data_IF_776598126906
#
_entry.id   IF_776598126906
#
_cell.length_a   1.000
_cell.length_b   1.000
_cell.length_c   1.000
_cell.angle_alpha   90.00
_cell.angle_beta   90.00
_cell.angle_gamma   90.00
#
_symmetry.space_group_name_H-M   'P 1'
#
loop_
_entity.id
_entity.type
_entity.pdbx_description
1 polymer ?
#
# COMPACT_ATOMS: atom_id res chain seq x y z
N UNK A 1 -26.86 13.52 -14.55
CA UNK A 1 -26.15 11.80 -15.18
C UNK A 1 -26.56 10.58 -14.52
N UNK A 2 -26.47 10.56 -13.23
CA UNK A 2 -27.13 9.26 -12.78
C UNK A 2 -28.21 8.98 -13.01
N UNK A 3 -29.37 9.71 -12.89
CA UNK A 3 -31.03 9.44 -13.57
C UNK A 3 -31.12 9.36 -14.56
N UNK A 4 -30.39 9.47 -15.47
CA UNK A 4 -30.46 9.74 -17.17
C UNK A 4 -30.23 7.74 -17.30
N UNK A 5 -29.01 7.27 -16.62
CA UNK A 5 -28.03 6.07 -16.84
C UNK A 5 -28.88 5.26 -15.91
N UNK A 6 -29.70 5.24 -14.78
CA UNK A 6 -30.71 4.81 -14.59
C UNK A 6 -32.37 4.16 -15.19
N UNK A 7 -32.56 5.32 -15.87
CA UNK A 7 -33.94 5.39 -16.63
C UNK A 7 -33.44 4.66 -18.41
N UNK A 8 -32.31 4.48 -18.61
CA UNK A 8 -31.57 4.28 -19.80
C UNK A 8 -31.49 2.77 -19.84
N UNK A 9 -30.81 2.03 -18.33
CA UNK A 9 -30.38 1.41 -18.05
C UNK A 9 -31.89 0.04 -17.92
N UNK A 10 -32.55 0.90 -17.21
CA UNK A 10 -33.94 -0.45 -17.35
C UNK A 10 -34.61 -0.35 -18.37
N UNK A 11 -34.36 0.34 -19.36
CA UNK A 11 -35.35 0.79 -20.38
C UNK A 11 -34.30 -0.77 -21.25
N UNK A 12 -33.28 -0.83 -21.31
CA UNK A 12 -32.41 -1.52 -22.26
C UNK A 12 -32.26 -2.87 -21.79
N UNK A 13 -32.58 -2.88 -20.76
CA UNK A 13 -32.20 -4.67 -20.60
C UNK A 13 -33.85 -4.74 -20.61
N UNK A 14 -35.06 -4.35 -20.02
CA UNK A 14 -36.27 -5.02 -20.26
C UNK A 14 -36.84 -4.71 -21.20
N UNK A 15 -36.36 -3.66 -22.31
CA UNK A 15 -37.22 -3.74 -23.50
C UNK A 15 -36.51 -3.80 -24.75
N UNK A 16 -35.30 -4.69 -24.44
CA UNK A 16 -34.57 -5.53 -25.81
C UNK A 16 -35.59 -5.99 -26.65
N UNK A 17 -36.14 -6.94 -25.56
CA UNK A 17 -37.56 -8.14 -26.35
C UNK A 17 -38.46 -7.11 -26.63
N UNK A 18 -38.86 -5.49 -26.20
CA UNK A 18 -40.13 -4.85 -26.40
C UNK A 18 -39.31 -4.30 -27.76
N UNK A 19 -38.49 -3.78 -27.82
CA UNK A 19 -37.84 -2.95 -29.27
C UNK A 19 -38.41 -3.88 -30.25
N UNK A 20 -37.40 -4.93 -29.88
CA UNK A 20 -37.50 -6.56 -30.84
C UNK A 20 -38.99 -6.60 -31.72
N UNK A 21 -39.96 -7.46 -30.58
CA UNK A 21 -41.30 -7.05 -30.91
C UNK A 21 -41.95 -5.60 -31.57
N UNK A 22 -41.73 -4.63 -30.81
CA UNK A 22 -42.03 -3.88 -32.01
C UNK A 22 -41.49 -3.60 -33.42
N UNK A 23 -40.51 -3.70 -33.69
CA UNK A 23 -39.96 -4.02 -34.78
C UNK A 23 -40.41 -4.57 -35.55
N UNK A 24 -40.70 -5.77 -35.22
CA UNK A 24 -40.91 -7.08 -35.87
C UNK A 24 -42.84 -7.13 -35.72
N UNK A 25 -43.61 -5.72 -35.18
CA UNK A 25 -44.86 -5.44 -35.28
C UNK A 25 -44.97 -4.60 -36.11
N UNK A 26 -43.94 -3.70 -36.24
CA UNK A 26 -43.94 -2.52 -37.46
C UNK A 26 -43.76 -3.03 -38.56
N UNK A 27 -42.98 -3.83 -39.04
CA UNK A 27 -42.41 -4.86 -40.21
C UNK A 27 -44.14 -5.52 -40.53
N UNK A 28 -43.94 -6.34 -39.82
CA UNK A 28 -45.88 -7.05 -40.17
C UNK A 28 -46.69 -5.93 -40.54
N UNK A 29 -47.17 -4.86 -40.24
CA UNK A 29 -48.00 -4.28 -39.93
C UNK A 29 -47.29 -3.56 -41.61
N UNK A 30 -46.34 -3.02 -41.94
CA UNK A 30 -46.02 -2.43 -42.92
C UNK A 30 -46.08 -3.54 -44.42
N UNK A 31 -46.18 -4.80 -43.90
CA UNK A 31 -46.27 -5.74 -44.73
C UNK A 31 -47.57 -5.90 -45.21
N UNK A 32 -48.48 -5.64 -44.24
CA UNK A 32 -49.75 -6.11 -44.11
C UNK A 32 -50.11 -4.53 -45.05
N UNK A 33 -49.78 -3.49 -44.59
CA UNK A 33 -50.35 -2.11 -45.01
C UNK A 33 -49.80 -2.49 -46.84
N UNK A 34 -48.77 -2.89 -47.32
CA UNK A 34 -48.60 -3.34 -48.49
C UNK A 34 -49.24 -3.91 -48.77
N UNK A 35 -49.52 -5.06 -48.61
CA UNK A 35 -50.50 -5.97 -49.02
C UNK A 35 -52.01 -5.75 -49.44
N UNK A 36 -53.01 -4.59 -48.23
CA UNK A 36 -53.65 -4.15 -48.95
C UNK A 36 -53.80 -3.06 -49.55
N UNK A 37 -52.95 -2.35 -49.75
CA UNK A 37 -52.91 -1.54 -51.21
C UNK A 37 -53.13 -2.28 -52.15
N UNK A 38 -52.08 -2.98 -52.52
CA UNK A 38 -52.12 -3.50 -53.69
C UNK A 38 -53.48 -4.60 -53.94
N UNK A 39 -54.05 -5.24 -52.70
CA UNK A 39 -55.21 -5.71 -53.17
C UNK A 39 -56.13 -4.51 -53.66
N UNK A 40 -56.56 -3.39 -52.98
CA UNK A 40 -56.86 -2.47 -53.39
C UNK A 40 -56.53 -2.28 -54.76
N UNK A 41 -55.05 -2.00 -55.18
CA UNK A 41 -55.19 -1.73 -56.22
C UNK A 41 -55.22 -2.63 -57.57
N UNK A 42 -55.08 -3.95 -57.23
CA UNK A 42 -55.70 -5.24 -57.88
C UNK A 42 -57.32 -5.23 -58.00
N UNK A 43 -58.11 -5.14 -56.82
CA UNK A 43 -59.34 -5.26 -56.68
C UNK A 43 -60.40 -3.74 -57.38
N UNK A 44 -59.95 -2.69 -57.70
CA UNK A 44 -60.09 -1.81 -58.30
C UNK A 44 -59.38 -1.25 -59.85
N UNK A 45 -59.02 -2.40 -60.14
CA UNK A 45 -58.44 -2.26 -61.70
C UNK A 45 -59.52 -3.16 -62.55
N UNK A 46 -60.80 -2.53 -62.09
CA UNK A 46 -62.15 -2.66 -62.95
C UNK A 46 -61.82 -1.68 -64.51
N UNK A 47 -60.52 -1.50 -65.17
CA UNK A 47 -60.39 -1.17 -66.35
C UNK A 47 -59.02 -1.75 -66.94
N UNK A 48 -59.09 -2.65 -65.84
CA UNK A 48 -57.80 -3.75 -67.11
C UNK A 48 -58.08 -5.05 -67.25
N UNK A 49 -58.68 -5.39 -68.25
CA UNK A 49 -59.11 -7.39 -67.76
C UNK A 49 -59.09 -7.45 -67.07
N UNK A 50 -59.58 -9.30 -66.58
CA UNK A 50 -59.30 -9.60 -65.44
C UNK A 50 -58.29 -10.44 -65.42
N UNK A 51 -57.30 -10.85 -64.44
CA UNK A 51 -56.50 -12.18 -64.16
C UNK A 51 -55.71 -12.62 -65.20
N UNK A 52 -54.84 -11.50 -65.99
CA UNK A 52 -53.72 -11.21 -65.85
C UNK A 52 -52.62 -10.06 -65.40
N UNK A 53 -51.59 -10.95 -64.81
CA UNK A 53 -50.61 -10.22 -63.95
C UNK A 53 -50.32 -8.92 -64.92
N UNK A 54 -49.49 -7.72 -63.77
CA UNK A 54 -49.52 -6.63 -64.62
C UNK A 54 -48.53 -7.06 -66.02
N UNK A 55 -48.99 -6.75 -67.33
CA UNK A 55 -48.02 -6.99 -68.40
C UNK A 55 -47.57 -5.86 -68.81
N UNK A 56 -47.51 -4.48 -67.74
CA UNK A 56 -47.72 -3.44 -67.91
C UNK A 56 -45.90 -3.08 -66.94
N UNK A 57 -44.82 -2.65 -67.73
CA UNK A 57 -43.79 -2.82 -66.76
C UNK A 57 -43.75 -1.50 -66.10
N UNK A 58 -44.57 -0.55 -66.42
CA UNK A 58 -44.51 1.06 -65.98
C UNK A 58 -45.00 0.83 -64.57
N UNK A 59 -46.29 0.32 -64.78
CA UNK A 59 -47.24 0.29 -63.49
C UNK A 59 -46.90 -0.57 -62.58
N UNK A 60 -45.56 -1.13 -63.11
CA UNK A 60 -44.93 -2.25 -62.24
C UNK A 60 -44.06 -1.50 -61.12
N UNK A 61 -43.59 -0.46 -62.23
CA UNK A 61 -42.60 0.35 -61.84
C UNK A 61 -42.90 1.65 -60.67
N UNK A 62 -44.17 1.94 -61.03
CA UNK A 62 -44.72 3.25 -60.01
C UNK A 62 -45.25 2.31 -58.60
N UNK A 63 -45.70 1.21 -58.26
CA UNK A 63 -45.87 0.59 -57.28
C UNK A 63 -44.22 0.17 -56.87
N UNK A 64 -43.71 -0.31 -57.15
CA UNK A 64 -42.24 -0.40 -56.84
C UNK A 64 -41.82 0.79 -56.00
N UNK A 65 -41.96 1.87 -56.76
CA UNK A 65 -41.17 3.05 -56.32
C UNK A 65 -41.71 3.56 -55.16
N UNK A 66 -43.18 3.28 -54.91
CA UNK A 66 -44.20 3.35 -53.85
C UNK A 66 -43.76 2.92 -52.63
N UNK A 67 -43.61 1.62 -52.95
CA UNK A 67 -43.02 0.49 -51.83
C UNK A 67 -41.27 1.03 -51.60
N UNK A 68 -40.35 1.51 -52.45
CA UNK A 68 -39.33 1.84 -52.37
C UNK A 68 -39.07 3.30 -51.87
N UNK A 69 -39.91 4.30 -51.60
CA UNK A 69 -40.05 5.68 -51.14
C UNK A 69 -40.60 5.12 -49.71
N UNK A 70 -41.36 4.47 -49.47
CA UNK A 70 -41.36 4.44 -48.22
C UNK A 70 -40.94 3.37 -47.47
N UNK A 71 -40.41 1.96 -47.93
CA UNK A 71 -39.45 1.31 -47.11
C UNK A 71 -37.70 1.85 -46.89
N UNK A 72 -37.39 2.40 -47.74
CA UNK A 72 -35.86 2.82 -47.73
C UNK A 72 -35.70 4.04 -46.58
N UNK A 73 -36.90 5.16 -46.23
CA UNK A 73 -36.66 6.02 -45.28
C UNK A 73 -37.15 5.04 -43.56
N UNK A 74 -37.97 4.28 -43.44
CA UNK A 74 -38.18 3.18 -42.92
C UNK A 74 -37.02 2.89 -42.19
N UNK A 75 -36.29 1.46 -43.28
CA UNK A 75 -34.86 1.30 -43.06
C UNK A 75 -33.45 1.76 -42.55
N UNK A 76 -33.87 3.13 -43.17
CA UNK A 76 -33.01 3.99 -43.25
C UNK A 76 -32.55 4.75 -41.28
N UNK A 77 -34.04 4.87 -41.11
CA UNK A 77 -34.35 5.36 -39.86
C UNK A 77 -34.04 4.18 -38.72
N UNK A 78 -34.18 2.95 -39.05
CA UNK A 78 -34.25 1.91 -38.17
C UNK A 78 -32.28 1.19 -37.95
N UNK A 79 -31.81 1.76 -39.09
CA UNK A 79 -30.60 1.70 -39.24
C UNK A 79 -29.31 2.67 -37.94
N UNK A 80 -30.09 3.72 -38.33
CA UNK A 80 -30.01 5.11 -37.17
C UNK A 80 -29.75 4.61 -36.24
N UNK A 81 -31.17 4.36 -35.72
CA UNK A 81 -31.68 3.76 -33.88
C UNK A 81 -30.75 2.74 -33.83
N UNK A 82 -30.48 1.57 -34.48
CA UNK A 82 -29.82 0.40 -34.22
C UNK A 82 -27.92 0.81 -34.34
N UNK A 83 -28.15 1.92 -34.95
CA UNK A 83 -26.07 1.78 -34.93
C UNK A 83 -25.93 3.08 -33.68
N UNK A 84 -27.11 4.25 -33.01
CA UNK A 84 -27.11 4.61 -31.93
C UNK A 84 -27.41 3.52 -30.45
N UNK A 85 -28.00 2.62 -30.99
CA UNK A 85 -28.45 1.73 -29.58
C UNK A 85 -26.73 0.84 -29.51
N UNK A 86 -26.06 0.72 -30.61
CA UNK A 86 -24.70 -0.19 -30.49
C UNK A 86 -23.61 0.77 -30.21
N UNK A 87 -23.60 2.17 -30.63
CA UNK A 87 -22.81 2.81 -29.86
C UNK A 87 -22.75 3.62 -28.10
N UNK A 88 -23.94 3.29 -27.57
CA UNK A 88 -24.60 3.61 -25.96
C UNK A 88 -23.95 2.33 -25.35
N UNK A 89 -23.88 1.29 -26.00
CA UNK A 89 -23.84 -0.18 -25.45
C UNK A 89 -22.21 -0.35 -25.44
N UNK A 90 -21.93 0.22 -26.78
CA UNK A 90 -20.54 -0.50 -27.11
C UNK A 90 -19.41 1.27 -25.72
N UNK A 91 -20.18 2.20 -25.63
CA UNK A 91 -19.76 2.84 -24.95
C UNK A 91 -19.13 2.27 -23.25
N UNK A 92 -20.73 1.88 -22.67
CA UNK A 92 -20.57 1.02 -21.61
C UNK A 92 -19.41 0.28 -21.35
N UNK A 93 -19.67 -0.99 -22.51
CA UNK A 93 -18.43 -1.81 -22.58
C UNK A 93 -16.91 -1.49 -22.16
N UNK A 94 -16.85 -0.53 -23.24
CA UNK A 94 -15.41 0.45 -22.87
C UNK A 94 -14.92 0.53 -21.41
N UNK A 95 -16.47 1.46 -21.24
CA UNK A 95 -16.51 2.12 -19.96
C UNK A 95 -15.87 0.94 -18.64
N UNK A 96 -16.48 -0.57 -18.40
CA UNK A 96 -16.09 -1.56 -18.02
C UNK A 96 -14.59 -2.68 -17.94
N UNK A 97 -14.43 -2.81 -19.15
CA UNK A 97 -13.11 -2.82 -19.99
C UNK A 97 -12.17 -2.03 -19.17
N UNK A 98 -12.35 -0.38 -19.38
CA UNK A 98 -11.53 0.55 -18.74
C UNK A 98 -10.85 0.24 -17.36
N UNK A 99 -12.00 -0.41 -16.67
CA UNK A 99 -12.17 -0.45 -15.34
C UNK A 99 -11.38 -1.72 -14.76
N UNK A 100 -12.13 -2.90 -15.44
CA UNK A 100 -11.04 -4.10 -15.56
C UNK A 100 -9.80 -4.11 -15.74
N UNK A 101 -9.32 -3.50 -16.92
CA UNK A 101 -7.67 -3.05 -17.19
C UNK A 101 -7.37 -2.65 -15.76
N UNK A 102 -7.97 -1.40 -15.72
CA UNK A 102 -7.10 -0.82 -13.91
C UNK A 102 -6.91 -1.10 -13.19
N UNK A 103 -7.83 -2.38 -12.80
CA UNK A 103 -7.87 -3.33 -11.71
C UNK A 103 -6.91 -4.33 -11.89
N UNK A 104 -6.45 -4.71 -13.22
CA UNK A 104 -5.97 -5.66 -14.18
C UNK A 104 -4.56 -5.32 -13.53
N UNK A 105 -4.61 -4.15 -14.05
CA UNK A 105 -2.76 -3.25 -13.64
C UNK A 105 -2.48 -3.44 -12.28
N UNK A 106 -3.58 -3.18 -11.39
CA UNK A 106 -3.25 -2.24 -9.76
C UNK A 106 -2.92 -3.65 -9.44
N UNK A 107 -3.65 -4.78 -9.79
CA UNK A 107 -3.14 -6.11 -9.65
C UNK A 107 -1.75 -6.48 -9.67
N UNK A 108 -1.48 -6.52 -11.42
CA UNK A 108 -0.03 -6.46 -11.59
C UNK A 108 0.74 -5.99 -10.84
N UNK A 109 1.02 -4.71 -10.34
CA UNK A 109 1.92 -3.95 -10.07
C UNK A 109 2.09 -4.84 -8.79
N UNK A 110 0.81 -4.63 -7.94
CA UNK A 110 1.08 -5.53 -6.60
C UNK A 110 1.83 -6.97 -6.87
N UNK A 111 1.77 -7.63 -7.75
CA UNK A 111 1.73 -8.90 -7.65
C UNK A 111 3.65 -8.82 -8.09
N UNK A 112 3.92 -7.80 -9.48
CA UNK A 112 5.55 -7.47 -9.46
C UNK A 112 5.94 -6.81 -7.84
N UNK A 113 5.94 -6.21 -6.76
CA UNK A 113 6.28 -5.61 -6.23
C UNK A 113 6.35 -7.10 -5.45
N UNK A 114 5.31 -7.82 -4.52
CA UNK A 114 5.55 -8.79 -3.99
C UNK A 114 6.64 -9.63 -4.43
N UNK A 115 6.63 -10.23 -6.05
CA UNK A 115 7.62 -11.16 -6.21
C UNK A 115 9.38 -10.51 -5.88
N UNK A 116 9.75 -9.24 -6.43
CA UNK A 116 10.82 -8.34 -6.32
C UNK A 116 10.87 -8.10 -4.37
N UNK A 117 10.02 -8.29 -3.82
CA UNK A 117 10.66 -7.93 -2.20
C UNK A 117 10.70 -9.29 -1.80
N UNK A 118 9.90 -10.84 -2.12
CA UNK A 118 10.38 -11.87 -1.85
C UNK A 118 11.35 -12.08 -2.34
N UNK A 119 12.07 -11.57 -3.37
CA UNK A 119 13.17 -12.07 -3.86
C UNK A 119 13.88 -11.54 -3.45
N UNK A 120 14.14 -9.79 -2.88
CA UNK A 120 15.29 -9.63 -2.05
C UNK A 120 15.13 -10.32 -0.61
N UNK A 121 14.17 -10.80 -0.38
CA UNK A 121 14.18 -11.19 1.59
C UNK A 121 14.87 -12.52 1.19
N UNK A 122 14.57 -13.23 -0.10
CA UNK A 122 15.08 -14.77 0.14
C UNK A 122 16.99 -14.46 0.13
N UNK A 123 17.28 -13.33 -1.01
CA UNK A 123 18.49 -12.86 -1.16
C UNK A 123 18.91 -12.57 0.07
N UNK A 124 18.65 -11.65 0.90
CA UNK A 124 19.34 -11.04 2.50
C UNK A 124 18.94 -12.81 3.42
N UNK A 125 18.32 -13.53 3.34
CA UNK A 125 19.03 -14.77 3.82
C UNK A 125 20.15 -15.60 3.01
N UNK A 126 20.16 -15.50 1.94
CA UNK A 126 21.33 -15.94 0.69
C UNK A 126 22.88 -15.10 1.49
N UNK A 127 22.53 -13.97 1.74
CA UNK A 127 23.54 -13.20 2.14
C UNK A 127 23.88 -13.82 3.67
N UNK A 128 23.01 -13.93 4.78
CA UNK A 128 23.10 -13.74 6.10
C UNK A 128 23.92 -15.07 6.18
N UNK A 129 23.36 -16.33 5.59
CA UNK A 129 23.95 -17.62 5.22
C UNK A 129 25.22 -17.48 4.59
N UNK A 130 25.80 -17.06 4.20
CA UNK A 130 27.23 -16.65 3.54
C UNK A 130 27.95 -16.25 4.16
N UNK A 131 27.78 -15.46 5.26
CA UNK A 131 28.96 -14.81 6.34
C UNK A 131 29.37 -15.76 7.66
N UNK A 132 30.39 -16.19 6.93
CA UNK A 132 31.45 -16.86 7.57
C UNK A 132 32.43 -16.07 8.59
N UNK A 133 32.51 -16.63 9.84
CA UNK A 133 33.46 -16.28 11.09
C UNK A 133 34.42 -18.07 11.73
N UNK A 134 35.81 -17.43 11.51
CA UNK A 134 36.24 -18.82 12.12
C UNK A 134 37.29 -18.40 13.25
N UNK A 135 37.21 -19.04 14.10
CA UNK A 135 37.91 -18.60 15.39
C UNK A 135 38.64 -20.10 15.94
N UNK A 136 39.37 -20.11 16.90
CA UNK A 136 39.78 -21.07 17.82
C UNK A 136 38.71 -22.42 17.82
N UNK A 137 37.43 -22.06 17.96
CA UNK A 137 36.51 -22.95 18.67
C UNK A 137 35.88 -23.67 17.15
N UNK A 138 36.09 -23.22 16.01
CA UNK A 138 35.71 -23.48 14.55
C UNK A 138 35.51 -22.76 13.59
N UNK A 139 34.81 -22.94 12.48
CA UNK A 139 34.20 -22.40 11.31
C UNK A 139 32.56 -21.99 11.96
N UNK A 140 31.81 -20.68 12.00
CA UNK A 140 30.36 -20.52 12.19
C UNK A 140 30.21 -19.86 11.02
N UNK A 141 28.76 -19.88 10.65
CA UNK A 141 27.89 -19.51 9.21
C UNK A 141 26.89 -18.90 9.59
N UNK A 142 26.05 -18.40 9.32
CA UNK A 142 25.26 -17.78 9.21
C UNK A 142 24.31 -16.59 10.65
N UNK A 143 23.48 -17.08 11.01
CA UNK A 143 23.22 -16.60 12.43
C UNK A 143 24.39 -16.85 13.94
N UNK A 144 24.62 -18.05 13.53
CA UNK A 144 25.74 -18.67 14.07
C UNK A 144 26.95 -17.68 14.22
N UNK A 145 27.54 -17.31 13.17
CA UNK A 145 28.37 -16.20 12.83
C UNK A 145 28.08 -14.82 13.20
N UNK A 146 26.79 -14.31 13.27
CA UNK A 146 25.92 -13.33 13.84
C UNK A 146 26.32 -13.09 15.58
N UNK A 147 26.07 -14.31 15.82
CA UNK A 147 26.08 -14.59 17.18
C UNK A 147 27.50 -14.53 17.74
N UNK A 148 28.22 -15.04 17.58
CA UNK A 148 29.76 -15.09 17.60
C UNK A 148 30.05 -13.69 17.42
N UNK A 149 30.28 -12.99 16.02
CA UNK A 149 30.47 -11.74 15.94
C UNK A 149 30.27 -10.73 17.14
N UNK A 150 28.82 -10.72 17.62
CA UNK A 150 28.13 -9.99 18.67
C UNK A 150 28.87 -10.39 19.92
N UNK A 151 29.68 -11.42 20.22
CA UNK A 151 30.05 -11.68 21.46
C UNK A 151 31.23 -11.31 21.06
N UNK A 152 32.22 -10.87 20.25
CA UNK A 152 33.45 -10.44 20.17
C UNK A 152 33.50 -9.18 20.06
N UNK A 153 32.63 -8.80 19.70
CA UNK A 153 32.36 -6.76 19.34
C UNK A 153 31.90 -6.47 20.76
N UNK A 154 31.11 -7.37 21.51
CA UNK A 154 30.73 -6.57 22.86
C UNK A 154 31.34 -6.89 24.05
N UNK A 155 32.00 -7.88 23.51
CA UNK A 155 32.76 -8.38 25.14
C UNK A 155 33.80 -7.05 25.32
N UNK A 156 34.32 -5.64 23.80
CA UNK A 156 35.05 -5.10 24.05
C UNK A 156 35.13 -4.20 25.01
N UNK A 157 35.65 -4.15 26.62
CA UNK A 157 35.65 -3.53 27.64
C UNK A 157 35.26 -1.91 27.23
N UNK A 158 36.29 -1.05 26.37
CA UNK A 158 35.96 0.24 25.75
C UNK A 158 34.71 0.57 25.22
N UNK A 159 33.78 -0.46 24.80
CA UNK A 159 32.69 -0.52 24.51
C UNK A 159 31.23 -0.02 25.22
N UNK A 160 31.63 -1.18 26.78
CA UNK A 160 30.79 -1.36 27.14
C UNK A 160 31.10 -0.69 28.16
N UNK A 161 32.01 0.07 29.28
CA UNK A 161 32.29 1.85 29.57
C UNK A 161 32.04 2.87 29.10
N UNK A 162 32.01 2.97 27.44
CA UNK A 162 31.25 3.92 26.57
C UNK A 162 29.47 3.81 26.87
N UNK A 163 29.49 2.74 26.73
CA UNK A 163 27.59 2.59 26.90
C UNK A 163 27.30 2.89 28.30
N UNK A 164 27.91 2.63 29.00
CA UNK A 164 27.10 2.85 30.78
C UNK A 164 27.40 4.36 30.88
N UNK A 165 28.85 5.32 30.71
CA UNK A 165 29.08 6.43 30.86
C UNK A 165 28.79 7.15 29.72
N UNK A 166 27.72 7.52 29.23
CA UNK A 166 27.99 8.41 27.84
C UNK A 166 26.87 9.48 28.10
N UNK A 167 27.40 10.69 28.55
CA UNK A 167 26.61 11.80 28.67
C UNK A 167 26.72 13.13 27.41
N UNK A 168 26.52 12.53 26.57
CA UNK A 168 26.85 13.65 25.19
C UNK A 168 26.09 12.91 24.36
N UNK A 169 25.52 13.42 23.27
CA UNK A 169 24.88 12.35 22.36
C UNK A 169 25.94 12.50 20.92
N UNK A 170 26.24 13.67 20.93
CA UNK A 170 27.26 14.22 19.73
C UNK A 170 28.66 13.39 20.34
N UNK A 171 29.13 13.27 21.57
CA UNK A 171 30.24 13.01 21.85
C UNK A 171 30.30 11.77 21.65
N UNK A 172 29.57 10.97 21.96
CA UNK A 172 29.19 9.39 21.98
C UNK A 172 28.90 9.03 20.78
N UNK A 173 28.48 9.40 19.69
CA UNK A 173 28.21 9.40 18.36
C UNK A 173 29.71 9.54 17.22
N UNK A 174 30.49 10.67 17.95
CA UNK A 174 31.60 10.88 17.72
C UNK A 174 32.30 9.87 17.85
N UNK A 175 32.66 9.45 19.27
CA UNK A 175 33.64 8.23 19.46
C UNK A 175 32.90 6.90 18.91
N UNK A 176 31.95 6.76 18.93
CA UNK A 176 31.61 5.29 18.28
C UNK A 176 31.61 5.04 16.88
N UNK A 177 31.64 6.11 15.92
CA UNK A 177 32.23 6.25 14.78
C UNK A 177 33.75 5.72 14.41
N UNK A 178 34.54 6.51 15.05
CA UNK A 178 36.13 6.23 15.72
C UNK A 178 36.46 4.96 16.03
N UNK A 179 35.56 4.29 16.61
CA UNK A 179 35.59 2.95 17.47
C UNK A 179 35.34 2.19 16.25
N UNK A 180 34.29 2.32 15.47
CA UNK A 180 33.96 1.34 14.41
C UNK A 180 34.56 1.85 13.04
N UNK A 181 35.68 2.47 12.78
CA UNK A 181 36.47 2.95 11.78
C UNK A 181 37.69 1.70 12.14
N UNK A 182 37.96 1.66 13.59
CA UNK A 182 39.08 1.15 14.12
C UNK A 182 39.10 -0.14 13.90
N UNK A 183 38.13 -0.51 14.43
CA UNK A 183 37.27 -1.78 14.27
C UNK A 183 36.74 -2.69 13.15
N UNK A 184 36.66 -1.39 12.05
CA UNK A 184 36.49 -1.87 10.48
C UNK A 184 37.08 -3.26 9.64
N UNK A 185 38.48 -3.46 10.20
CA UNK A 185 38.94 -3.98 9.54
C UNK A 185 38.80 -5.72 10.25
N UNK A 186 38.13 -5.55 11.40
CA UNK A 186 37.96 -7.06 11.62
C UNK A 186 36.87 -7.50 11.29
N UNK A 187 36.09 -6.90 11.24
CA UNK A 187 34.21 -7.61 11.65
C UNK A 187 33.33 -6.74 10.14
N UNK A 188 33.97 -5.09 9.74
CA UNK A 188 32.79 -4.40 8.78
C UNK A 188 32.63 -5.33 7.80
N UNK A 189 33.84 -5.53 6.89
CA UNK A 189 33.70 -6.43 5.62
C UNK A 189 32.77 -7.99 5.84
N UNK A 190 32.65 -8.76 6.76
CA UNK A 190 32.13 -9.51 7.05
C UNK A 190 30.22 -9.22 6.64
N UNK A 191 29.74 -8.04 7.53
CA UNK A 191 28.43 -7.45 7.82
C UNK A 191 27.88 -6.37 6.98
N UNK A 192 28.45 -5.82 6.13
CA UNK A 192 28.28 -4.63 5.37
C UNK A 192 27.23 -5.04 4.22
N UNK A 193 27.10 -6.21 3.54
CA UNK A 193 26.38 -6.29 2.72
C UNK A 193 24.77 -6.91 3.08
N UNK A 194 25.88 -7.44 4.25
CA UNK A 194 24.39 -7.97 4.96
C UNK A 194 23.65 -6.81 5.60
N UNK A 195 23.89 -5.59 5.98
CA UNK A 195 23.32 -4.23 6.50
C UNK A 195 22.71 -3.73 5.27
N UNK A 196 23.76 -3.41 4.04
CA UNK A 196 22.93 -3.05 3.05
C UNK A 196 21.86 -3.67 2.41
N UNK A 197 21.75 -4.87 2.02
CA UNK A 197 20.55 -5.65 2.26
C UNK A 197 19.58 -5.14 2.36
N UNK A 198 19.54 -5.29 4.15
CA UNK A 198 18.39 -4.70 4.64
C UNK A 198 18.17 -3.25 4.47
N UNK A 199 18.87 -2.49 4.02
CA UNK A 199 18.75 -0.95 3.97
C UNK A 199 17.79 -0.73 2.48
N UNK A 200 18.21 -1.94 1.49
CA UNK A 200 17.70 -1.98 0.30
C UNK A 200 16.40 -2.10 0.09
N UNK A 201 15.89 -3.49 1.13
CA UNK A 201 14.77 -3.74 1.35
C UNK A 201 13.86 -2.74 1.93
N UNK A 202 14.12 -2.07 2.62
CA UNK A 202 13.41 -1.39 3.70
C UNK A 202 13.18 0.23 2.67
N UNK A 203 14.04 0.65 1.75
CA UNK A 203 14.26 1.35 1.02
C UNK A 203 12.94 0.65 -0.23
N UNK A 204 13.15 0.33 -0.30
CA UNK A 204 12.27 -0.62 -1.68
C UNK A 204 10.59 -0.85 -1.28
N UNK A 205 10.53 -0.57 0.31
CA UNK A 205 8.95 -0.87 0.71
C UNK A 205 8.88 0.85 0.74
N UNK A 206 9.68 1.41 1.20
CA UNK A 206 9.37 2.54 1.78
C UNK A 206 8.86 3.52 -0.19
N UNK A 207 10.12 3.24 -0.90
CA UNK A 207 9.54 3.91 -1.85
C UNK A 207 8.59 3.55 -2.59
N UNK A 208 7.90 2.39 -2.69
CA UNK A 208 6.52 1.72 -3.31
C UNK A 208 5.35 2.71 -3.08
N UNK A 209 4.82 2.25 -4.06
CA UNK A 209 3.10 3.56 -3.90
C UNK A 209 2.24 2.09 -3.47
N UNK A 210 2.66 1.00 -2.77
CA UNK A 210 1.80 -0.20 -2.63
C UNK A 210 0.81 0.69 -1.04
N UNK A 211 -0.29 0.05 -0.85
CA UNK A 211 -1.00 0.41 -0.12
C UNK A 211 -0.97 -0.13 1.24
N UNK A 212 -0.42 -1.42 1.22
CA UNK A 212 -0.13 -2.33 2.79
C UNK A 212 1.72 -2.21 3.20
N UNK A 213 2.15 -1.00 2.90
CA UNK A 213 3.77 -1.30 4.07
C UNK A 213 3.55 -2.15 5.08
N UNK A 214 2.65 -1.59 6.00
CA UNK A 214 2.68 -2.38 7.08
C UNK A 214 2.74 -3.76 7.04
N UNK A 215 2.22 -3.81 6.69
CA UNK A 215 2.53 -6.08 6.53
C UNK A 215 3.68 -6.34 5.71
N UNK A 216 4.56 -6.00 4.83
CA UNK A 216 5.43 -6.06 4.65
C UNK A 216 6.90 -5.34 5.63
N UNK A 217 7.02 -4.25 6.46
CA UNK A 217 7.27 -4.34 7.02
C UNK A 217 7.59 -5.24 8.54
N UNK A 218 6.67 -5.90 8.61
CA UNK A 218 5.96 -7.11 9.59
C UNK A 218 6.91 -8.03 9.33
N UNK A 219 7.06 -8.65 7.73
CA UNK A 219 7.50 -9.66 7.61
C UNK A 219 9.17 -9.74 7.65
N UNK A 220 9.77 -8.12 7.14
CA UNK A 220 10.85 -8.13 7.04
C UNK A 220 11.44 -8.36 8.69
N UNK A 221 10.47 -7.68 9.25
CA UNK A 221 11.41 -7.69 10.98
C UNK A 221 11.10 -9.12 11.22
N UNK A 222 10.48 -9.74 11.25
CA UNK A 222 10.11 -11.20 11.57
C UNK A 222 11.46 -11.77 11.30
N UNK A 223 12.21 -11.21 10.63
CA UNK A 223 13.64 -12.29 9.61
C UNK A 223 14.48 -12.10 10.94
N UNK A 224 14.81 -11.16 11.76
CA UNK A 224 16.01 -10.94 12.81
C UNK A 224 15.59 -11.36 13.99
N UNK A 225 16.73 -11.55 14.21
CA UNK A 225 17.20 -12.48 15.94
C UNK A 225 17.67 -11.50 16.62
N UNK A 226 17.75 -11.54 18.12
CA UNK A 226 17.84 -10.28 18.88
C UNK A 226 19.14 -9.40 18.65
N UNK A 227 20.63 -10.91 18.54
CA UNK A 227 21.24 -10.37 18.26
C UNK A 227 21.82 -9.52 16.87
N UNK A 228 21.20 -10.08 15.62
CA UNK A 228 20.98 -9.03 14.20
C UNK A 228 20.40 -7.46 14.48
N UNK A 229 19.33 -7.38 15.29
CA UNK A 229 18.76 -6.09 16.11
C UNK A 229 19.64 -5.32 16.98
N UNK A 230 20.65 -5.86 17.60
CA UNK A 230 21.33 -5.19 18.45
C UNK A 230 22.43 -4.83 17.95
N UNK A 231 23.51 -5.48 16.72
CA UNK A 231 24.51 -5.29 15.81
C UNK A 231 23.82 -4.19 15.25
N UNK A 232 22.99 -4.27 14.19
CA UNK A 232 21.78 -3.49 13.88
C UNK A 232 21.83 -1.78 14.41
N UNK A 233 21.82 -1.82 15.57
CA UNK A 233 21.24 -0.39 16.80
C UNK A 233 22.39 -0.18 16.75
N UNK A 234 23.76 -0.74 16.83
CA UNK A 234 24.58 0.29 16.75
C UNK A 234 25.49 0.87 15.52
N UNK A 235 25.20 -0.65 14.85
CA UNK A 235 25.47 -0.08 13.17
C UNK A 235 24.76 0.99 12.73
N UNK A 236 23.79 0.72 12.69
CA UNK A 236 23.18 2.10 12.25
C UNK A 236 23.46 3.64 12.99
N UNK A 237 23.75 4.07 13.73
CA UNK A 237 24.06 5.22 14.55
C UNK A 237 25.13 5.81 13.79
N UNK A 238 26.14 5.31 12.69
CA UNK A 238 27.19 5.59 12.13
C UNK A 238 26.59 6.90 11.48
N UNK A 239 27.39 7.77 10.53
CA UNK A 239 27.27 9.23 9.84
C UNK A 239 26.77 8.34 8.52
N UNK A 240 27.66 7.59 8.14
CA UNK A 240 27.81 6.43 6.53
C UNK A 240 26.60 5.32 6.74
N UNK A 241 25.99 5.12 7.55
CA UNK A 241 24.40 4.69 7.72
C UNK A 241 23.31 5.44 8.09
N UNK A 242 23.31 6.68 7.63
CA UNK A 242 22.11 7.42 7.99
C UNK A 242 20.71 7.00 7.57
N UNK A 243 21.04 6.53 6.09
CA UNK A 243 19.65 6.20 5.27
C UNK A 243 19.56 4.60 6.09
N UNK A 244 20.40 3.68 6.64
CA UNK A 244 19.89 2.35 7.25
C UNK A 244 18.85 2.89 8.68
N UNK A 245 19.58 3.60 9.45
CA UNK A 245 18.51 4.53 10.44
C UNK A 245 17.67 5.00 9.80
N UNK A 246 17.33 5.72 9.17
CA UNK A 246 16.04 6.48 8.86
C UNK A 246 14.83 4.99 8.01
N UNK A 247 15.53 4.46 7.92
CA UNK A 247 14.59 2.87 7.63
C UNK A 247 13.91 2.05 8.55
N UNK A 248 15.56 2.04 9.34
CA UNK A 248 14.43 1.73 11.04
C UNK A 248 13.60 2.50 11.43
N UNK A 249 13.73 3.49 11.81
CA UNK A 249 12.84 4.61 12.49
C UNK A 249 11.15 4.41 11.47
N UNK A 250 11.42 4.41 10.37
CA UNK A 250 10.18 4.33 9.63
C UNK A 250 9.32 3.36 9.38
N UNK A 251 9.91 2.14 9.34
CA UNK A 251 9.66 0.86 9.44
C UNK A 251 9.70 0.14 10.98
N UNK A 252 9.63 0.51 11.58
CA UNK A 252 9.45 0.12 13.21
C UNK A 252 10.56 -0.97 13.55
N UNK A 253 11.63 -0.93 12.87
CA UNK A 253 12.62 -2.39 12.83
C UNK A 253 12.83 -2.92 13.76
N UNK A 254 13.08 -1.84 14.85
CA UNK A 254 13.07 -2.26 16.06
C UNK A 254 12.26 -2.87 17.29
N UNK A 255 11.23 -2.97 16.45
CA UNK A 255 9.71 -3.68 17.03
C UNK A 255 9.84 -4.92 18.13
N UNK A 256 11.09 -5.28 17.41
CA UNK A 256 11.33 -6.76 18.15
C UNK A 256 12.11 -6.79 19.57
N UNK A 257 12.93 -5.87 19.15
CA UNK A 257 14.27 -5.24 20.18
C UNK A 257 13.88 -5.76 21.61
N UNK A 258 14.68 -6.47 21.94
CA UNK A 258 14.35 -6.87 24.05
C UNK A 258 15.78 -5.62 24.87
N UNK A 259 15.18 -4.66 25.52
CA UNK A 259 16.19 -3.76 26.04
C UNK A 259 17.09 -4.41 26.80
N UNK A 260 16.75 -6.20 26.97
CA UNK A 260 17.51 -5.93 28.62
C UNK A 260 18.69 -7.10 27.93
N UNK A 261 19.10 -6.44 26.23
CA UNK A 261 20.14 -7.04 26.00
C UNK A 261 21.11 -5.51 25.73
N UNK A 262 20.69 -4.71 25.65
CA UNK A 262 21.40 -3.70 25.61
C UNK A 262 22.22 -3.20 26.96
N UNK A 263 23.56 -2.81 27.10
CA UNK A 263 24.68 -2.65 27.66
C UNK A 263 23.85 -1.63 28.64
N UNK A 264 23.36 -0.52 28.18
CA UNK A 264 22.68 0.53 28.90
C UNK A 264 21.35 0.68 28.13
N UNK A 265 20.13 0.57 29.14
CA UNK A 265 18.53 0.61 28.45
C UNK A 265 18.50 2.43 27.78
N UNK A 266 19.16 3.28 28.61
CA UNK A 266 19.46 4.74 27.80
C UNK A 266 19.28 5.05 26.95
N UNK A 267 20.28 3.94 26.31
CA UNK A 267 20.71 4.45 24.49
C UNK A 267 19.47 4.30 23.74
N UNK A 268 18.61 3.48 24.09
CA UNK A 268 17.17 3.62 23.27
C UNK A 268 16.86 4.88 22.66
N UNK A 269 17.62 6.42 23.53
CA UNK A 269 17.08 7.67 23.58
C UNK A 269 17.79 7.74 22.16
N UNK A 270 18.92 7.19 21.36
CA UNK A 270 19.47 7.44 20.62
C UNK A 270 19.07 7.32 18.90
N UNK A 271 17.71 6.35 19.23
CA UNK A 271 16.47 6.61 18.34
C UNK A 271 15.49 7.13 18.29
N UNK A 272 14.22 7.44 17.35
CA UNK A 272 13.44 7.88 17.95
C UNK A 272 12.73 6.63 17.88
N UNK A 273 11.30 6.78 19.32
CA UNK A 273 10.69 5.62 19.56
C UNK A 273 9.80 4.93 18.13
N UNK A 274 9.23 5.65 17.53
CA UNK A 274 8.89 4.79 15.89
C UNK A 274 9.38 3.89 15.45
N UNK A 275 11.11 3.77 15.97
CA UNK A 275 12.14 2.37 15.40
C UNK A 275 11.19 1.33 16.25
N UNK A 276 10.80 1.96 17.58
CA UNK A 276 10.15 0.70 18.44
C UNK A 276 8.91 0.03 17.94
N UNK A 277 8.27 0.35 17.45
CA UNK A 277 6.38 0.43 16.85
C UNK A 277 5.67 0.76 18.14
N UNK A 278 4.66 0.01 17.97
CA UNK A 278 3.38 0.23 19.29
C UNK A 278 3.93 -0.86 20.44
N UNK A 279 5.15 -0.51 20.80
CA UNK A 279 5.53 -1.19 21.87
C UNK A 279 6.70 -0.43 23.05
N UNK A 280 5.80 0.07 23.87
CA UNK A 280 6.29 0.92 24.97
C UNK A 280 6.78 0.01 26.49
N UNK A 281 6.03 -1.37 26.20
CA UNK A 281 6.93 -2.42 27.35
C UNK A 281 8.49 -2.18 27.18
N UNK A 282 9.01 -1.97 26.26
CA UNK A 282 10.65 -0.72 26.13
C UNK A 282 10.65 -0.24 27.17
N UNK A 283 10.23 1.00 27.09
CA UNK A 283 10.34 2.09 27.89
C UNK A 283 9.67 2.02 29.16
N UNK A 284 8.97 0.64 29.53
CA UNK A 284 9.02 0.54 30.90
C UNK A 284 10.14 -0.14 32.16
N UNK A 285 11.22 -0.21 31.07
CA UNK A 285 12.75 -0.89 31.58
C UNK A 285 13.39 0.73 32.46
N UNK A 286 12.86 1.68 31.42
CA UNK A 286 13.27 2.78 32.04
C UNK A 286 12.69 3.92 33.46
N UNK A 287 11.29 3.04 33.50
CA UNK A 287 10.46 2.83 34.51
C UNK A 287 11.10 1.87 36.17
N UNK A 288 11.68 1.02 35.76
CA UNK A 288 11.94 0.19 37.03
C UNK A 288 13.40 -0.09 37.59
N UNK A 289 13.84 -0.01 38.80
CA UNK A 289 14.90 0.19 39.30
C UNK A 289 16.42 0.19 38.45
N UNK A 290 16.44 -0.56 37.62
CA UNK A 290 17.54 -0.23 36.77
C UNK A 290 17.65 1.71 36.06
N UNK A 291 16.86 2.15 36.05
CA UNK A 291 16.80 3.51 35.89
C UNK A 291 17.04 4.52 37.15
N UNK A 292 17.32 3.82 38.45
CA UNK A 292 18.02 4.62 39.19
C UNK A 292 19.76 5.04 39.30
N UNK A 293 20.20 3.88 38.03
CA UNK A 293 21.15 4.53 37.49
C UNK A 293 21.55 4.80 36.43
N UNK A 294 20.39 5.47 36.18
CA UNK A 294 20.48 7.06 34.82
C UNK A 294 20.82 8.12 35.25
N UNK A 295 22.35 8.56 34.72
CA UNK A 295 22.43 9.80 34.82
C UNK A 295 20.96 10.72 34.76
N UNK A 296 21.29 11.86 35.11
CA UNK A 296 19.81 13.44 35.35
C UNK A 296 19.63 13.48 33.70
N UNK A 297 21.08 13.66 33.00
CA UNK A 297 21.45 13.66 31.66
C UNK A 297 20.80 12.72 30.64
N UNK A 298 20.71 11.26 31.46
CA UNK A 298 20.10 10.14 30.56
C UNK A 298 18.17 10.86 30.42
N UNK A 299 17.88 10.64 31.95
CA UNK A 299 16.50 11.12 32.07
C UNK A 299 15.93 12.03 31.30
N UNK A 300 16.57 13.76 31.34
CA UNK A 300 16.41 14.44 30.25
C UNK A 300 16.49 14.41 29.12
N UNK A 301 17.37 13.53 28.33
CA UNK A 301 17.10 13.16 26.81
C UNK A 301 16.09 12.62 26.65
N UNK A 302 15.36 11.20 27.40
CA UNK A 302 14.33 10.34 27.26
C UNK A 302 13.30 11.10 27.63
N UNK A 303 13.27 12.32 28.24
CA UNK A 303 11.99 13.26 28.58
C UNK A 303 11.87 13.81 27.20
N UNK A 304 12.82 14.61 26.47
CA UNK A 304 12.91 15.62 25.31
C UNK A 304 12.66 14.95 24.61
N UNK A 305 13.15 13.73 24.32
CA UNK A 305 12.30 12.42 23.04
C UNK A 305 10.86 11.98 23.72
N UNK A 306 10.48 11.65 24.60
CA UNK A 306 9.25 11.15 24.34
C UNK A 306 8.28 12.73 24.24
N UNK A 307 8.51 13.98 24.85
CA UNK A 307 7.73 15.05 24.36
C UNK A 307 8.00 15.31 22.77
N UNK A 308 8.98 14.94 22.14
CA UNK A 308 9.33 15.59 20.50
C UNK A 308 8.18 14.61 19.63
N UNK A 309 8.21 13.19 20.31
CA UNK A 309 7.55 12.46 19.85
C UNK A 309 5.82 12.52 20.32
N UNK A 310 5.48 12.67 21.25
CA UNK A 310 4.34 12.94 21.74
C UNK A 310 3.42 14.00 20.35
N UNK A 311 4.35 14.82 20.58
CA UNK A 311 4.08 16.14 19.24
C UNK A 311 3.75 15.43 18.32
N UNK A 312 4.73 14.76 17.37
CA UNK A 312 4.48 14.25 16.22
C UNK A 312 3.27 13.06 15.68
N UNK A 313 3.08 12.06 17.40
CA UNK A 313 2.22 11.41 17.03
C UNK A 313 0.71 12.23 17.13
N UNK A 314 0.64 13.26 17.90
CA UNK A 314 -0.60 13.99 17.92
C UNK A 314 -0.74 15.05 16.08
N UNK A 315 0.20 15.40 15.63
CA UNK A 315 0.39 16.02 14.72
C UNK A 315 -0.12 15.17 13.38
N UNK A 316 0.50 13.52 13.12
CA UNK A 316 0.01 12.54 12.74
C UNK A 316 -1.64 12.41 12.66
N UNK A 317 -1.41 12.08 14.10
CA UNK A 317 -3.35 11.83 14.39
C UNK A 317 -4.14 13.00 14.12
N UNK A 318 -3.81 13.96 14.30
CA UNK A 318 -4.61 15.09 13.46
C UNK A 318 -4.56 15.05 12.17
N UNK A 319 -3.68 14.55 11.44
CA UNK A 319 -3.57 14.57 9.70
C UNK A 319 -4.53 13.39 9.12
N UNK A 320 -4.64 12.19 9.92
CA UNK A 320 -5.33 11.18 9.99
C UNK A 320 -6.91 11.12 9.72
N UNK A 321 -7.11 12.22 11.18
CA UNK A 321 -8.64 12.37 11.27
C UNK A 321 -8.62 13.16 10.55
N UNK A 322 -8.35 14.35 9.78
CA UNK A 322 -8.81 15.30 8.61
C UNK A 322 -8.84 14.37 7.81
N UNK A 323 -8.37 13.19 7.41
CA UNK A 323 -8.19 12.47 5.80
C UNK A 323 -9.44 11.69 6.21
N UNK A 324 -9.33 11.13 7.33
CA UNK A 324 -10.79 9.92 7.60
C UNK A 324 -12.23 11.11 7.32
N UNK A 325 -12.23 12.28 8.04
CA UNK A 325 -13.14 13.07 7.52
C UNK A 325 -13.72 12.99 6.13
N UNK A 326 -12.64 13.59 5.51
CA UNK A 326 -12.78 13.47 3.78
C UNK A 326 -13.10 12.77 3.05
N UNK A 327 -12.80 11.18 3.44
CA UNK A 327 -12.98 9.59 3.40
C UNK A 327 -14.86 9.46 3.62
N UNK A 328 -15.11 9.92 4.39
CA UNK A 328 -16.80 9.82 5.00
C UNK A 328 -17.33 10.46 4.33
N UNK A 329 -16.73 11.50 4.46
CA UNK A 329 -18.03 13.22 3.41
C UNK A 329 -17.93 12.49 1.53
N UNK A 330 -16.92 11.52 1.20
CA UNK A 330 -17.22 11.24 -0.13
C UNK A 330 -17.47 9.81 0.30
N UNK A 331 -17.96 9.13 1.41
CA UNK A 331 -18.62 7.79 1.35
C UNK A 331 -17.73 6.93 0.85
N UNK A 332 -16.86 7.01 1.13
CA UNK A 332 -14.87 6.12 1.07
C UNK A 332 -14.94 5.18 2.52
N UNK A 333 -14.68 3.87 1.80
CA UNK A 333 -13.53 3.24 2.95
C UNK A 333 -12.66 3.75 3.93
N UNK A 334 -12.96 3.83 4.81
CA UNK A 334 -11.99 4.46 5.51
C UNK A 334 -11.80 4.17 7.39
N UNK A 335 -12.03 2.43 7.05
CA UNK A 335 -11.63 1.52 8.30
C UNK A 335 -10.00 1.71 8.29
N UNK A 336 -9.37 1.82 8.01
CA UNK A 336 -8.02 1.81 7.81
C UNK A 336 -7.02 3.08 8.47
N UNK A 337 -7.88 4.24 8.27
CA UNK A 337 -7.62 5.17 9.39
C UNK A 337 -8.44 5.16 10.67
N UNK A 338 -9.41 4.36 10.94
CA UNK A 338 -10.17 4.31 12.13
C UNK A 338 -8.93 3.04 12.84
N UNK A 339 -8.28 2.31 12.18
CA UNK A 339 -7.35 1.91 13.38
C UNK A 339 -6.09 2.18 13.35
N UNK A 340 -5.88 3.12 12.29
CA UNK A 340 -4.32 4.08 12.31
C UNK A 340 -5.00 5.49 14.12
N UNK A 341 -5.91 5.56 13.86
CA UNK A 341 -6.41 6.61 14.80
C UNK A 341 -6.26 5.71 16.27
N UNK A 342 -6.81 4.84 16.26
CA UNK A 342 -7.15 3.94 17.51
C UNK A 342 -5.64 3.76 17.98
N UNK A 343 -4.65 3.18 16.96
CA UNK A 343 -2.96 3.04 17.35
C UNK A 343 -2.46 4.13 17.87
N UNK A 344 -2.86 5.17 17.17
CA UNK A 344 -1.90 6.56 17.52
C UNK A 344 -2.39 7.06 18.98
N UNK A 345 -3.30 6.75 19.37
CA UNK A 345 -4.30 7.28 20.67
C UNK A 345 -3.51 6.59 21.66
N UNK A 346 -3.66 4.92 21.42
CA UNK A 346 -2.84 4.21 22.72
C UNK A 346 -1.34 4.84 22.43
N UNK A 347 -0.68 5.12 21.78
CA UNK A 347 0.71 5.46 21.60
C UNK A 347 0.68 6.87 22.68
N UNK A 348 0.09 7.81 22.00
CA UNK A 348 0.17 9.26 22.76
C UNK A 348 -0.07 8.96 24.44
N UNK A 349 -1.32 8.05 24.44
CA UNK A 349 -1.26 7.84 26.03
C UNK A 349 -0.38 7.12 26.66
N UNK A 350 0.46 6.43 26.12
CA UNK A 350 1.88 5.44 26.29
C UNK A 350 2.90 6.46 26.64
N UNK A 351 2.83 7.04 26.00
CA UNK A 351 3.84 8.24 25.68
C UNK A 351 3.80 9.34 26.59
N UNK A 352 2.46 9.47 27.13
CA UNK A 352 2.46 10.40 28.34
C UNK A 352 2.77 10.04 29.80
N UNK A 353 2.05 8.80 30.10
CA UNK A 353 2.89 8.04 31.36
C UNK A 353 4.27 7.69 31.20
N UNK A 354 4.77 7.45 30.18
CA UNK A 354 6.43 7.51 30.41
C UNK A 354 7.03 8.65 30.49
N UNK A 355 7.04 9.49 30.02
CA UNK A 355 7.10 11.36 30.24
C UNK A 355 6.65 11.46 31.31
N UNK A 356 5.43 11.27 32.40
CA UNK A 356 5.22 11.38 33.73
C UNK A 356 6.34 10.71 35.10
N UNK A 357 6.42 9.45 34.28
CA UNK A 357 7.27 8.32 35.38
C UNK A 357 8.25 9.15 34.75
N UNK A 358 9.18 9.49 33.71
CA UNK A 358 10.74 10.19 33.56
C UNK A 358 11.12 11.33 34.25
N UNK A 359 9.63 12.28 34.82
CA UNK A 359 9.49 13.34 35.13
C UNK A 359 9.68 13.17 36.70
N UNK A 360 9.11 12.69 37.09
CA UNK A 360 9.33 11.91 38.67
C UNK A 360 10.44 11.81 39.53
N UNK A 361 11.10 10.97 37.98
CA UNK A 361 12.44 10.52 38.59
C UNK A 361 13.44 11.51 38.84
N UNK A 362 13.37 12.54 37.58
CA UNK A 362 13.95 13.63 37.55
C UNK A 362 13.86 14.42 39.06
N UNK A 363 12.80 14.73 39.52
CA UNK A 363 12.80 15.50 40.65
C UNK A 363 12.99 14.26 42.16
N UNK A 364 13.62 13.53 41.80
CA UNK A 364 13.79 12.47 43.08
C UNK A 364 15.08 12.82 43.90
N UNK A 365 15.65 13.48 44.67
CA UNK A 365 17.22 13.73 44.63
C UNK A 365 18.07 12.36 44.84
N UNK A 366 19.79 12.64 43.71
CA UNK A 366 20.52 11.40 43.91
C UNK A 366 20.68 11.18 45.05
N UNK A 367 20.97 9.81 45.66
CA UNK A 367 21.36 9.64 46.98
C UNK A 367 22.14 8.82 46.84
#
# INVERSE_FOLDING_TARGET
>A
MKEVRQVMFGLVRSNWFVLAAALLAATLLMLALGYTVLDYYLSHAEGLGGVDAPQDPAKLGTLGDFFGGLLNPVFGFLSVVGLLVAVVLQREQLQQVKREAQASARAAETQAFENTFFQLLRLHQEILNSVELSDHEGLFRGRAAIHRLYGESFSDYDLLERCQNWDEREEFLAWLNDYYEDNYIRFGHLVEHYYQSIENIASFVHRSAIRNKAFYARLLRGQFSQYELLMMFFHALRDEAFGLKESIEELSLFEGLRPQNLPDYSLLALYEVRAYGIGLVKWSALRSDAASQLSAANIQRALKAASEMMESCQERLLSVRARKFDLAGAGQDHENESDEIARLEVEVGRLSRLHKALSKRRAEPEV
#
